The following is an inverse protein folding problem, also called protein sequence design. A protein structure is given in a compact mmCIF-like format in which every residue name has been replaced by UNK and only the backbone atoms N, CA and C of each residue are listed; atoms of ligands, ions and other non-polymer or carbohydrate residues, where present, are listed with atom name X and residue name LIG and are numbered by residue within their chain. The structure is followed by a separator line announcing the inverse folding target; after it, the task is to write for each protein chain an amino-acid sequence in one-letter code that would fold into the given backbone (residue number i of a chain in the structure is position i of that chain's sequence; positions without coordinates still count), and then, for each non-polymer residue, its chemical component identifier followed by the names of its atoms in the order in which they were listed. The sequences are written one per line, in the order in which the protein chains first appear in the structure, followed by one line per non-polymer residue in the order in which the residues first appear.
data_IF_427560975881
#
_entry.id   IF_427560975881
#
_cell.length_a   1.000
_cell.length_b   1.000
_cell.length_c   1.000
_cell.angle_alpha   90.00
_cell.angle_beta   90.00
_cell.angle_gamma   90.00
#
_symmetry.space_group_name_H-M   'P 1'
#
loop_
_entity.id
_entity.type
_entity.pdbx_description
1 polymer ?
#
# COMPACT_ATOMS: atom_id res chain seq x y z
N UNK A 1 12.66 1.48 -13.47
CA UNK A 1 11.40 0.10 -13.22
C UNK A 1 10.46 0.90 -12.54
N UNK A 2 9.36 1.37 -12.74
CA UNK A 2 7.87 1.68 -12.12
C UNK A 2 6.92 0.71 -11.95
N UNK A 3 6.36 0.43 -11.33
CA UNK A 3 5.42 -1.29 -10.84
C UNK A 3 5.37 -1.27 -9.92
N UNK A 4 4.36 -2.55 -9.52
CA UNK A 4 4.12 -2.83 -8.16
C UNK A 4 3.33 -2.41 -7.80
N UNK A 5 2.27 -1.75 -7.91
CA UNK A 5 1.77 -0.62 -7.10
C UNK A 5 0.06 -1.06 -6.33
N UNK A 6 0.27 -1.37 -4.88
CA UNK A 6 -0.75 -1.83 -4.52
C UNK A 6 -0.13 -2.29 -3.57
N UNK A 7 -1.50 -2.45 -2.31
CA UNK A 7 -1.48 -3.22 -0.89
C UNK A 7 -1.35 -4.52 -0.79
N UNK A 8 -0.39 -5.03 -0.17
CA UNK A 8 -0.63 -6.47 -0.04
C UNK A 8 -0.66 -7.37 1.73
N UNK A 9 -0.67 -7.87 2.39
CA UNK A 9 -0.80 -8.65 3.94
C UNK A 9 -0.07 -9.61 3.56
N UNK A 10 1.12 -10.22 4.26
CA UNK A 10 1.89 -11.28 4.06
C UNK A 10 1.52 -12.23 5.36
N UNK A 11 0.83 -13.08 5.99
CA UNK A 11 0.58 -14.14 6.67
C UNK A 11 1.87 -15.45 6.64
N UNK A 12 1.62 -15.18 8.52
CA UNK A 12 2.49 -16.10 8.73
C UNK A 12 2.29 -16.73 10.19
N UNK A 13 2.17 -18.02 9.67
CA UNK A 13 1.66 -19.16 11.33
C UNK A 13 2.84 -19.63 11.72
N UNK A 14 3.37 -19.96 12.81
CA UNK A 14 4.26 -20.55 13.43
C UNK A 14 3.73 -21.29 14.45
N UNK A 15 2.13 -21.89 15.05
CA UNK A 15 1.51 -22.69 15.70
C UNK A 15 2.08 -23.90 15.69
N UNK A 16 2.21 -24.75 14.35
CA UNK A 16 2.49 -26.00 14.45
C UNK A 16 4.09 -26.06 14.69
N UNK A 17 4.35 -24.85 14.71
CA UNK A 17 6.63 -25.36 14.99
C UNK A 17 6.21 -25.14 16.42
N UNK A 18 5.18 -24.04 16.66
CA UNK A 18 5.68 -24.22 18.70
C UNK A 18 5.10 -25.45 19.42
N UNK A 19 3.82 -25.74 18.68
CA UNK A 19 3.02 -27.17 19.18
C UNK A 19 4.11 -28.45 19.11
N UNK A 20 4.70 -28.52 18.00
CA UNK A 20 6.15 -29.44 18.11
C UNK A 20 7.23 -29.20 18.88
N UNK A 21 7.45 -28.03 19.08
CA UNK A 21 8.40 -27.80 20.40
C UNK A 21 8.00 -27.65 21.95
N UNK A 22 6.47 -28.37 22.27
CA UNK A 22 5.98 -27.98 23.14
C UNK A 22 5.25 -27.10 23.95
N UNK A 23 5.32 -25.85 22.94
CA UNK A 23 4.98 -24.96 23.32
C UNK A 23 3.67 -24.65 23.18
N UNK A 24 2.83 -24.34 24.68
CA UNK A 24 1.63 -24.46 24.48
C UNK A 24 1.05 -22.51 24.16
N UNK A 25 0.67 -22.22 23.04
CA UNK A 25 0.56 -20.49 22.72
C UNK A 25 -0.84 -20.63 22.57
N UNK A 26 -1.77 -19.70 23.64
CA UNK A 26 -3.14 -18.97 23.76
C UNK A 26 -3.05 -17.54 23.44
N UNK A 27 -4.01 -17.70 22.85
CA UNK A 27 -4.66 -15.61 23.14
C UNK A 27 -5.95 -16.16 23.67
N UNK A 28 -6.05 -15.24 24.53
CA UNK A 28 -6.83 -14.81 25.88
C UNK A 28 -7.40 -13.48 25.72
N UNK A 29 -8.76 -13.42 25.71
CA UNK A 29 -9.14 -11.98 25.75
C UNK A 29 -11.00 -12.17 26.43
N UNK A 30 -11.56 -11.49 26.55
CA UNK A 30 -12.56 -11.48 27.62
C UNK A 30 -13.83 -11.35 26.44
N UNK A 31 -14.89 -12.07 26.97
CA UNK A 31 -16.42 -12.38 26.13
C UNK A 31 -16.66 -11.13 25.00
N UNK A 32 -16.41 -9.96 25.41
CA UNK A 32 -16.72 -8.08 25.35
C UNK A 32 -15.81 -7.97 24.16
N UNK A 33 -14.78 -8.84 24.04
CA UNK A 33 -13.79 -7.91 23.44
C UNK A 33 -13.48 -9.71 22.27
N UNK A 34 -14.44 -10.56 21.84
CA UNK A 34 -14.52 -11.71 20.70
C UNK A 34 -13.82 -11.00 19.43
N UNK A 35 -14.30 -10.31 18.80
CA UNK A 35 -13.52 -9.66 17.55
C UNK A 35 -12.12 -9.74 17.48
N UNK A 36 -11.26 -9.21 18.50
CA UNK A 36 -10.36 -8.82 18.98
C UNK A 36 -9.29 -10.00 18.16
N UNK A 37 -8.80 -9.66 16.69
CA UNK A 37 -7.89 -10.67 16.36
C UNK A 37 -8.43 -11.58 15.46
N UNK A 38 -9.73 -11.25 15.22
CA UNK A 38 -10.83 -12.14 14.62
C UNK A 38 -10.24 -12.54 12.94
N UNK A 39 -9.43 -11.59 12.50
CA UNK A 39 -9.00 -12.03 10.94
C UNK A 39 -8.27 -12.92 11.11
N UNK A 40 -7.07 -12.87 11.39
CA UNK A 40 -5.82 -14.03 12.05
C UNK A 40 -6.84 -15.47 12.50
N UNK A 41 -7.51 -15.16 13.44
CA UNK A 41 -7.83 -16.60 13.59
C UNK A 41 -9.28 -17.19 12.87
N UNK A 42 -9.86 -16.26 12.00
CA UNK A 42 -10.43 -17.08 10.86
C UNK A 42 -9.82 -17.69 10.03
N UNK A 43 -8.22 -17.55 9.35
CA UNK A 43 -7.09 -18.03 8.99
C UNK A 43 -6.89 -19.17 9.59
N UNK A 44 -6.53 -19.01 10.47
CA UNK A 44 -5.56 -20.15 11.45
C UNK A 44 -6.59 -21.35 11.59
N UNK A 45 -8.13 -21.10 12.16
CA UNK A 45 -8.54 -22.37 12.86
C UNK A 45 -9.68 -22.63 11.34
N UNK A 46 -10.20 -21.64 10.09
CA UNK A 46 -11.17 -21.83 9.66
C UNK A 46 -10.95 -21.99 8.00
N UNK A 47 -9.23 -21.65 7.76
CA UNK A 47 -8.76 -21.33 6.51
C UNK A 47 -9.57 -19.95 5.87
N UNK A 48 -10.11 -19.39 6.51
CA UNK A 48 -10.97 -18.54 6.38
C UNK A 48 -10.10 -16.78 5.78
N UNK A 49 -9.75 -16.54 4.65
CA UNK A 49 -9.25 -15.08 4.38
C UNK A 49 -9.93 -13.78 4.38
N UNK A 50 -11.31 -14.30 3.94
CA UNK A 50 -12.40 -13.22 3.59
C UNK A 50 -12.25 -12.08 4.46
N UNK A 51 -12.35 -12.32 5.67
CA UNK A 51 -12.09 -10.70 7.08
C UNK A 51 -11.00 -10.20 6.22
N UNK A 52 -9.53 -10.62 6.05
CA UNK A 52 -8.32 -9.74 5.77
C UNK A 52 -8.75 -9.20 4.54
N UNK A 53 -9.07 -9.76 3.78
CA UNK A 53 -9.62 -9.35 2.05
C UNK A 53 -10.54 -8.24 2.08
N UNK A 54 -11.41 -8.26 3.08
CA UNK A 54 -12.20 -7.16 2.97
C UNK A 54 -11.51 -5.82 3.91
N UNK A 55 -11.11 -5.51 4.83
CA UNK A 55 -9.96 -4.84 5.39
C UNK A 55 -8.81 -4.30 4.03
N UNK A 56 -7.90 -5.61 3.56
CA UNK A 56 -7.17 -5.23 3.02
C UNK A 56 -7.94 -4.43 1.63
N UNK A 57 -9.18 -4.00 0.98
CA UNK A 57 -9.74 -3.64 0.10
C UNK A 57 -10.28 -2.00 0.27
N UNK A 58 -10.48 -2.17 1.39
CA UNK A 58 -11.02 -0.91 2.21
C UNK A 58 -9.44 0.09 2.39
N UNK A 59 -8.32 -0.63 2.67
CA UNK A 59 -7.34 0.19 2.18
C UNK A 59 -6.58 0.26 0.81
N UNK A 60 -6.84 -0.51 0.27
CA UNK A 60 -6.55 -0.18 -0.88
C UNK A 60 -7.49 0.66 -1.91
N UNK A 61 -8.42 0.92 -1.43
CA UNK A 61 -9.39 1.59 -2.06
C UNK A 61 -9.12 3.46 -1.40
N UNK A 62 -8.57 3.37 -0.12
CA UNK A 62 -8.05 4.82 -0.13
C UNK A 62 -6.59 5.13 -0.75
N UNK A 63 -5.76 3.65 -0.79
CA UNK A 63 -4.66 4.40 -1.28
C UNK A 63 -4.73 4.61 -3.09
N UNK A 64 -6.15 3.96 -3.88
CA UNK A 64 -6.08 3.93 -4.96
C UNK A 64 -6.63 5.61 -4.60
N UNK A 65 -7.41 5.75 -4.25
CA UNK A 65 -8.24 7.65 -4.00
C UNK A 65 -6.98 8.49 -4.04
N UNK A 66 -6.18 8.31 -2.75
CA UNK A 66 -4.76 9.10 -3.00
C UNK A 66 -4.16 9.07 -4.14
N UNK A 67 -3.97 8.08 -5.07
CA UNK A 67 -3.16 7.95 -6.12
C UNK A 67 -3.61 9.46 -7.21
N UNK A 68 -5.09 8.04 -7.45
CA UNK A 68 -5.99 9.18 -8.06
C UNK A 68 -5.79 11.19 -8.10
N UNK A 69 -6.28 11.12 -6.94
CA UNK A 69 -5.63 12.96 -6.31
C UNK A 69 -4.18 13.27 -6.61
N UNK A 70 -3.63 12.50 -6.22
CA UNK A 70 -2.38 13.22 -6.03
C UNK A 70 -1.74 13.47 -7.59
N UNK A 71 -2.01 12.22 -8.47
CA UNK A 71 -1.48 12.41 -9.95
C UNK A 71 -2.40 12.82 -11.05
N UNK A 72 -3.53 13.22 -10.63
CA UNK A 72 -4.74 13.86 -11.23
C UNK A 72 -5.27 13.11 -12.62
N UNK A 73 -5.14 11.68 -12.03
CA UNK A 73 -5.51 10.86 -13.15
C UNK A 73 -6.35 9.53 -11.94
N UNK A 74 -7.26 8.57 -13.59
CA UNK A 74 -8.15 7.98 -12.77
C UNK A 74 -7.10 6.42 -12.69
N UNK A 75 -7.31 6.49 -11.24
CA UNK A 75 -5.82 5.15 -11.04
C UNK A 75 -7.91 4.16 -11.06
N UNK A 76 -7.05 3.04 -11.97
CA UNK A 76 -7.59 1.47 -11.77
C UNK A 76 -6.76 0.25 -10.90
N UNK A 77 -6.92 0.01 -10.15
CA UNK A 77 -6.17 -0.90 -9.50
C UNK A 77 -6.38 -2.29 -9.77
N UNK A 78 -7.14 -2.92 -10.92
CA UNK A 78 -6.74 -4.12 -11.63
C UNK A 78 -5.90 -4.00 -12.72
N UNK A 79 -5.13 -3.03 -12.79
CA UNK A 79 -4.50 -2.41 -14.54
C UNK A 79 -2.72 -3.10 -13.46
N UNK A 80 -2.21 -3.98 -14.28
CA UNK A 80 -0.88 -3.75 -14.13
C UNK A 80 0.12 -3.17 -14.22
N UNK A 81 0.69 -3.67 -12.93
CA UNK A 81 1.67 -2.64 -12.45
C UNK A 81 2.73 -1.83 -13.81
N UNK A 82 3.30 -2.74 -14.64
CA UNK A 82 3.92 -2.05 -16.02
C UNK A 82 3.08 -1.55 -16.75
N UNK A 83 2.16 -1.18 -16.56
CA UNK A 83 1.31 -0.60 -17.64
C UNK A 83 1.19 0.98 -16.96
N UNK A 84 1.92 1.15 -15.71
CA UNK A 84 1.75 2.15 -14.78
C UNK A 84 2.79 3.55 -15.68
N UNK A 85 3.69 2.99 -16.75
CA UNK A 85 4.13 3.99 -17.41
C UNK A 85 3.34 4.43 -18.41
N UNK A 86 2.31 3.72 -19.33
CA UNK A 86 1.35 4.44 -20.26
C UNK A 86 0.34 5.47 -19.87
N UNK A 87 0.16 5.25 -18.40
CA UNK A 87 -0.78 6.13 -17.49
C UNK A 87 -0.48 7.15 -16.55
N UNK A 88 0.38 7.26 -17.29
CA UNK A 88 1.00 8.75 -15.98
C UNK A 88 1.41 8.78 -14.75
N UNK A 89 2.12 7.82 -14.47
CA UNK A 89 2.81 7.11 -13.18
C UNK A 89 3.72 7.98 -13.11
N UNK A 90 4.06 8.12 -14.60
CA UNK A 90 5.78 9.15 -14.67
C UNK A 90 5.18 10.03 -15.35
N UNK A 91 5.92 11.09 -15.55
CA UNK A 91 6.18 12.17 -15.96
C UNK A 91 7.41 12.09 -17.38
N UNK A 92 7.99 11.68 -17.03
CA UNK A 92 9.06 11.79 -18.13
C UNK A 92 10.34 10.39 -17.73
N UNK A 93 10.82 9.87 -18.43
CA UNK A 93 12.32 8.89 -18.43
C UNK A 93 13.44 10.03 -18.63
N UNK A 94 14.57 9.92 -17.66
CA UNK A 94 15.66 10.58 -17.71
C UNK A 94 16.70 9.49 -16.62
N UNK A 95 17.97 10.12 -16.56
CA UNK A 95 19.08 9.89 -15.32
C UNK A 95 18.65 10.84 -13.93
N UNK A 96 19.11 10.58 -13.02
CA UNK A 96 19.46 10.85 -11.71
C UNK A 96 19.72 12.48 -12.25
N UNK A 97 20.77 12.60 -13.07
CA UNK A 97 21.13 14.33 -13.32
C UNK A 97 20.16 14.89 -13.79
N UNK A 98 19.17 14.33 -14.91
CA UNK A 98 18.00 14.92 -15.56
C UNK A 98 17.42 15.53 -14.79
N UNK A 99 16.80 14.31 -13.52
CA UNK A 99 15.76 14.90 -12.24
C UNK A 99 16.07 15.67 -11.32
N UNK A 100 18.04 15.84 -11.24
CA UNK A 100 18.24 17.21 -10.31
C UNK A 100 18.09 18.66 -11.31
N UNK A 101 18.34 18.30 -12.46
CA UNK A 101 18.38 19.59 -13.72
C UNK A 101 16.92 20.35 -13.05
N UNK A 102 16.04 18.92 -13.32
CA UNK A 102 13.93 19.82 -13.64
C UNK A 102 13.94 19.76 -12.03
N UNK A 103 14.07 19.55 -10.92
CA UNK A 103 14.05 20.07 -9.67
C UNK A 103 15.21 21.50 -9.49
N UNK A 104 15.89 21.43 -9.46
CA UNK A 104 16.57 22.67 -9.72
C UNK A 104 15.68 23.64 -10.44
N UNK A 105 15.37 23.56 -11.63
CA UNK A 105 14.58 24.46 -12.64
C UNK A 105 13.20 25.02 -11.79
N UNK A 106 12.66 24.08 -11.56
CA UNK A 106 11.45 24.01 -10.57
C UNK A 106 11.20 24.99 -9.12
N UNK A 107 12.45 24.65 -8.44
CA UNK A 107 12.77 25.59 -7.44
C UNK A 107 12.66 27.14 -8.03
N UNK A 108 13.36 27.14 -9.00
CA UNK A 108 13.89 28.67 -9.48
C UNK A 108 12.90 29.19 -9.74
N UNK A 109 11.79 28.55 -10.76
CA UNK A 109 10.49 29.08 -10.98
C UNK A 109 9.59 29.48 -9.95
N UNK A 110 9.49 28.47 -8.81
CA UNK A 110 9.03 28.56 -7.37
C UNK A 110 9.10 30.49 -6.56
N UNK A 111 10.09 30.05 -6.59
CA UNK A 111 11.02 32.04 -6.09
C UNK A 111 10.71 32.75 -6.69
N UNK A 112 10.76 32.80 -8.28
CA UNK A 112 10.41 33.68 -9.04
C UNK A 112 9.07 34.17 -9.06
N UNK A 113 8.19 33.62 -9.01
CA UNK A 113 6.40 33.40 -8.48
C UNK A 113 6.52 33.79 -7.67
N UNK A 114 7.45 33.32 -6.31
CA UNK A 114 6.75 33.90 -4.75
C UNK A 114 7.93 35.77 -4.96
N UNK A 115 8.28 35.86 -5.70
CA UNK A 115 8.92 37.86 -5.50
C UNK A 115 7.82 38.03 -6.07
N UNK A 116 7.12 37.81 -6.98
CA UNK A 116 6.31 38.82 -8.37
C UNK A 116 4.96 38.42 -7.88
N UNK A 117 4.59 38.02 -6.65
CA UNK A 117 3.20 37.80 -6.13
C UNK A 117 2.70 37.13 -7.63
N UNK A 118 3.14 36.17 -7.98
CA UNK A 118 2.27 35.88 -9.38
C UNK A 118 1.59 34.15 -9.36
#
# INVERSE_FOLDING_TARGET
EVGSVGIMLTYQSFKEYFRKQGIDYREIYPDSADLKNYETRAIEKENNEEPIKQRLAVMHRIFCDAISRNLGIAYDPELPGDVAVANGYIDQFGTLEDAVKWVLAQATVRKVNEMYNI
#
